data_IF_366788519646
#
_entry.id   IF_366788519646
#
_cell.length_a   1.000
_cell.length_b   1.000
_cell.length_c   1.000
_cell.angle_alpha   90.00
_cell.angle_beta   90.00
_cell.angle_gamma   90.00
#
_symmetry.space_group_name_H-M   'P 1'
#
loop_
_entity.id
_entity.type
_entity.pdbx_description
1 polymer ?
#
# COMPACT_ATOMS: atom_id res chain seq x y z
N UNK A 1 -13.23 14.52 5.95
CA UNK A 1 -12.87 12.93 6.53
C UNK A 1 -13.75 12.95 7.75
N UNK A 2 -14.54 11.97 7.18
CA UNK A 2 -15.36 12.37 8.75
C UNK A 2 -15.37 9.92 8.81
N UNK A 3 -15.04 9.73 10.16
CA UNK A 3 -14.79 8.84 10.53
C UNK A 3 -16.50 8.16 10.75
N UNK A 4 -17.57 8.79 10.86
CA UNK A 4 -18.67 8.18 10.68
C UNK A 4 -19.30 7.93 9.72
N UNK A 5 -19.62 6.95 9.34
CA UNK A 5 -20.35 7.18 7.93
C UNK A 5 -21.79 7.37 8.02
N UNK A 6 -21.88 8.34 6.45
CA UNK A 6 -23.74 8.42 6.90
C UNK A 6 -23.95 7.57 5.44
N UNK A 7 -24.58 6.41 5.60
CA UNK A 7 -25.23 5.42 4.71
C UNK A 7 -26.13 6.10 3.77
N UNK A 8 -26.79 6.83 4.10
CA UNK A 8 -28.02 7.58 3.16
C UNK A 8 -27.43 8.59 2.05
N UNK A 9 -26.30 9.63 2.59
CA UNK A 9 -25.65 10.27 1.89
C UNK A 9 -24.56 9.37 0.81
N UNK A 10 -24.29 8.24 1.22
CA UNK A 10 -23.23 7.37 0.21
C UNK A 10 -24.17 6.90 -0.48
N UNK A 11 -25.31 6.51 -0.59
CA UNK A 11 -26.66 5.80 -1.18
C UNK A 11 -26.80 7.09 -2.02
N UNK A 12 -27.68 8.34 -1.53
CA UNK A 12 -28.01 9.41 -2.35
C UNK A 12 -26.55 9.97 -3.44
N UNK A 13 -25.40 9.70 -3.25
CA UNK A 13 -24.42 10.30 -4.16
C UNK A 13 -24.65 9.03 -5.17
N UNK A 14 -23.93 8.02 -4.71
CA UNK A 14 -24.13 6.73 -5.66
C UNK A 14 -24.94 6.79 -6.92
N UNK A 15 -26.36 6.83 -6.26
CA UNK A 15 -27.55 6.95 -7.10
C UNK A 15 -27.62 8.44 -8.36
N UNK A 16 -27.13 9.13 -7.94
CA UNK A 16 -27.30 10.40 -8.41
C UNK A 16 -26.07 10.06 -9.77
N UNK A 17 -24.83 9.66 -9.61
CA UNK A 17 -23.59 9.19 -9.92
C UNK A 17 -24.43 8.19 -11.33
N UNK A 18 -25.18 6.94 -11.01
CA UNK A 18 -26.35 6.43 -11.87
C UNK A 18 -26.92 6.92 -12.85
N UNK A 19 -27.85 8.05 -12.45
CA UNK A 19 -28.99 9.12 -12.59
C UNK A 19 -28.00 9.60 -13.96
N UNK A 20 -26.89 10.17 -14.05
CA UNK A 20 -26.41 11.08 -14.53
C UNK A 20 -26.23 10.45 -15.91
N UNK A 21 -25.82 8.88 -16.26
CA UNK A 21 -25.56 8.40 -17.31
C UNK A 21 -23.97 8.31 -17.53
N UNK A 22 -23.03 8.98 -16.52
CA UNK A 22 -21.71 9.36 -17.18
C UNK A 22 -20.97 8.16 -16.59
N UNK A 23 -19.89 7.78 -16.91
CA UNK A 23 -18.54 6.40 -16.21
C UNK A 23 -18.12 7.21 -15.18
N UNK A 24 -18.72 7.77 -14.07
CA UNK A 24 -17.82 8.23 -13.11
C UNK A 24 -17.06 6.81 -11.80
N UNK A 25 -16.09 7.09 -11.81
CA UNK A 25 -16.07 6.70 -10.39
C UNK A 25 -16.45 7.14 -8.88
N UNK A 26 -16.63 6.46 -8.33
CA UNK A 26 -17.14 7.10 -6.93
C UNK A 26 -15.96 6.50 -5.78
N UNK A 27 -14.83 7.46 -5.05
CA UNK A 27 -14.21 6.67 -3.93
C UNK A 27 -14.69 7.73 -2.69
N UNK A 28 -14.54 6.99 -1.53
CA UNK A 28 -14.87 7.31 -0.15
C UNK A 28 -13.84 7.59 0.47
N UNK A 29 -13.17 8.96 1.57
CA UNK A 29 -12.12 8.76 2.18
C UNK A 29 -12.80 9.48 3.56
N UNK A 30 -13.23 8.46 3.93
CA UNK A 30 -13.80 8.71 4.96
C UNK A 30 -12.92 8.51 6.29
N UNK A 31 -11.68 8.69 6.26
CA UNK A 31 -10.17 8.71 7.23
C UNK A 31 -10.29 7.41 7.97
N UNK A 32 -8.79 7.26 8.46
CA UNK A 32 -8.63 6.37 9.14
C UNK A 32 -9.64 5.67 10.26
N UNK A 33 -9.47 4.55 10.83
CA UNK A 33 -10.32 3.88 11.92
C UNK A 33 -11.82 3.76 11.19
N UNK A 34 -12.00 3.02 9.80
CA UNK A 34 -12.89 2.82 9.05
C UNK A 34 -13.76 1.80 9.88
N UNK A 35 -15.06 1.60 10.08
CA UNK A 35 -15.48 -0.12 10.81
C UNK A 35 -16.18 -0.81 9.61
N UNK A 36 -15.89 -1.43 9.32
CA UNK A 36 -16.61 -2.61 8.42
C UNK A 36 -17.95 -3.27 8.61
N UNK A 37 -18.54 -2.63 10.09
CA UNK A 37 -20.01 -2.85 10.34
C UNK A 37 -20.86 -2.14 9.11
N UNK A 38 -20.08 -0.94 8.51
CA UNK A 38 -21.08 -0.11 7.35
C UNK A 38 -20.56 -1.01 5.81
N UNK A 39 -19.89 -2.00 5.61
CA UNK A 39 -19.69 -2.63 4.16
C UNK A 39 -20.61 -2.49 3.25
N UNK A 40 -21.92 -2.56 3.46
CA UNK A 40 -22.97 -2.63 2.88
C UNK A 40 -23.38 -1.13 2.08
N UNK A 41 -23.01 -0.29 2.79
CA UNK A 41 -23.33 1.23 2.30
C UNK A 41 -21.77 1.31 1.59
N UNK A 42 -20.48 1.20 2.07
CA UNK A 42 -19.33 1.06 1.38
C UNK A 42 -19.71 0.54 -0.19
N UNK A 43 -19.65 -0.44 -0.02
CA UNK A 43 -19.79 -1.42 -1.42
C UNK A 43 -20.84 -0.35 -2.40
N UNK A 44 -21.40 0.33 -1.97
CA UNK A 44 -22.42 1.23 -3.16
C UNK A 44 -21.25 2.06 -4.13
N UNK A 45 -19.71 2.51 -3.46
CA UNK A 45 -19.14 3.25 -4.19
C UNK A 45 -17.99 2.14 -4.91
N UNK A 46 -16.79 2.14 -5.32
CA UNK A 46 -15.75 1.85 -6.17
C UNK A 46 -14.49 1.58 -5.46
N UNK A 47 -14.44 2.37 -4.69
CA UNK A 47 -13.25 2.58 -3.29
C UNK A 47 -13.48 3.09 -2.39
N UNK A 48 -12.92 2.27 -1.60
CA UNK A 48 -13.25 3.08 0.28
C UNK A 48 -11.70 2.92 0.83
N UNK A 49 -10.88 4.48 1.07
CA UNK A 49 -9.83 4.28 1.45
C UNK A 49 -10.38 3.95 2.82
N UNK A 50 -9.38 3.09 3.69
CA UNK A 50 -9.21 2.19 4.95
C UNK A 50 -8.40 2.80 6.45
N UNK A 51 -7.28 3.58 5.11
CA UNK A 51 -6.26 3.94 6.09
C UNK A 51 -5.79 5.44 6.27
N UNK A 52 -5.55 6.19 7.27
CA UNK A 52 -5.23 6.97 7.54
C UNK A 52 -4.34 7.77 6.38
N UNK A 53 -3.89 9.00 6.68
CA UNK A 53 -2.97 9.52 5.64
C UNK A 53 -1.23 8.68 5.28
N UNK A 54 -1.27 8.15 4.28
CA UNK A 54 -0.33 7.17 4.55
C UNK A 54 1.29 8.11 4.09
N UNK A 55 2.32 8.31 4.98
CA UNK A 55 3.62 9.01 4.56
C UNK A 55 4.68 7.64 3.99
N UNK A 56 5.91 8.25 4.35
CA UNK A 56 7.12 7.72 3.71
C UNK A 56 7.84 7.08 5.29
N UNK A 57 7.04 6.54 6.04
CA UNK A 57 7.69 5.78 7.04
C UNK A 57 7.22 4.59 7.59
N UNK A 58 8.04 3.95 8.19
CA UNK A 58 7.44 2.55 9.02
C UNK A 58 6.39 2.24 9.59
N UNK A 59 5.79 3.12 9.98
CA UNK A 59 4.19 3.72 10.75
C UNK A 59 3.35 3.21 9.60
N UNK A 60 3.38 4.14 8.36
CA UNK A 60 2.68 3.74 7.45
C UNK A 60 2.61 2.27 6.61
N UNK A 61 3.21 1.82 7.00
CA UNK A 61 3.49 0.37 6.45
C UNK A 61 2.81 -0.28 7.26
N UNK A 62 2.62 -0.57 8.66
CA UNK A 62 2.68 -1.31 9.81
C UNK A 62 0.93 -0.73 9.62
N UNK A 63 0.81 0.14 9.67
CA UNK A 63 -0.91 0.67 9.65
C UNK A 63 -1.86 -0.49 8.11
N UNK A 64 -0.63 -0.15 7.00
CA UNK A 64 -1.30 -0.89 5.75
C UNK A 64 -1.60 -2.53 6.18
N UNK A 65 -0.58 -3.14 6.71
CA UNK A 65 -0.83 -4.66 7.05
C UNK A 65 -1.92 -4.58 7.89
N UNK A 66 -2.63 -4.11 9.08
CA UNK A 66 -2.98 -3.66 10.50
C UNK A 66 -4.48 -3.50 9.37
N UNK A 67 -4.15 -2.91 8.44
CA UNK A 67 -5.64 -2.21 7.55
C UNK A 67 -6.15 -3.92 6.76
N UNK A 68 -5.09 -4.44 5.83
CA UNK A 68 -4.95 -5.35 4.65
C UNK A 68 -5.49 -6.60 5.98
N UNK A 69 -5.26 -6.74 7.09
CA UNK A 69 -5.60 -8.25 7.55
C UNK A 69 -7.33 -7.66 7.85
N UNK A 70 -7.72 -6.32 8.61
CA UNK A 70 -9.01 -5.94 8.48
C UNK A 70 -9.90 -6.12 7.61
N UNK A 71 -9.39 -5.62 6.52
CA UNK A 71 -9.97 -5.49 5.60
C UNK A 71 -10.69 -6.89 4.83
N UNK A 72 -9.40 -8.08 5.16
CA UNK A 72 -9.28 -8.59 4.19
C UNK A 72 -10.47 -9.66 3.89
N UNK A 73 -11.36 -10.14 2.32
CA UNK A 73 -11.58 -11.16 2.16
C UNK A 73 -13.52 -9.51 1.61
N UNK A 74 -12.83 -8.48 1.85
CA UNK A 74 -14.31 -7.46 1.73
C UNK A 74 -14.26 -6.71 0.62
N UNK A 75 -13.03 -7.00 -0.45
CA UNK A 75 -13.37 -6.33 -1.43
C UNK A 75 -13.67 -7.52 -2.59
N UNK A 76 -14.33 -6.77 -3.57
CA UNK A 76 -15.22 -7.98 -4.95
C UNK A 76 -14.87 -7.46 -6.03
N UNK A 77 -15.34 -7.49 -7.13
CA UNK A 77 -15.46 -6.83 -8.79
C UNK A 77 -16.11 -5.65 -8.34
N UNK A 78 -15.50 -4.48 -8.62
CA UNK A 78 -16.51 -3.23 -8.92
C UNK A 78 -16.09 -2.35 -7.69
N UNK A 79 -15.98 -2.71 -6.47
CA UNK A 79 -15.31 -2.45 -5.09
C UNK A 79 -13.87 -2.69 -4.62
N UNK A 80 -12.94 -1.54 -4.64
CA UNK A 80 -11.65 -1.98 -3.85
C UNK A 80 -11.42 -1.63 -2.81
N UNK A 81 -10.71 -1.87 -1.96
CA UNK A 81 -10.13 -1.31 -0.56
C UNK A 81 -8.52 -0.64 -1.29
N UNK A 82 -9.01 0.98 -0.50
CA UNK A 82 -7.90 1.66 -0.74
C UNK A 82 -6.90 2.06 0.65
N UNK A 83 -5.92 2.01 0.34
CA UNK A 83 -4.66 2.06 1.49
C UNK A 83 -3.60 3.17 0.84
N UNK A 84 -4.67 4.54 0.69
CA UNK A 84 -3.85 5.38 0.04
C UNK A 84 -3.32 5.45 -0.90
N UNK A 85 -2.26 6.83 -1.04
CA UNK A 85 -1.01 7.03 -1.83
C UNK A 85 0.11 6.18 -2.05
N UNK A 86 0.79 6.07 -2.80
CA UNK A 86 2.27 5.09 -3.10
C UNK A 86 3.51 6.37 -2.86
N UNK A 87 3.81 6.81 -1.72
CA UNK A 87 4.86 7.95 -1.78
C UNK A 87 6.34 7.56 -1.84
N UNK A 88 6.59 7.67 -2.93
CA UNK A 88 7.83 7.35 -4.24
C UNK A 88 7.95 8.90 -4.82
N UNK A 89 9.73 9.03 -4.28
CA UNK A 89 10.06 9.88 -5.32
C UNK A 89 10.03 11.09 -4.61
N UNK A 90 9.78 12.80 -5.50
CA UNK A 90 9.55 13.90 -4.54
C UNK A 90 8.24 13.81 -4.18
N UNK A 91 8.34 14.34 -2.99
CA UNK A 91 7.08 14.50 -2.11
C UNK A 91 6.45 16.24 -1.90
N UNK A 92 5.45 16.44 -2.03
CA UNK A 92 4.80 17.95 -1.32
C UNK A 92 4.45 17.45 -0.13
N UNK A 93 4.99 18.23 0.80
CA UNK A 93 4.41 18.13 2.52
C UNK A 93 3.47 19.42 2.53
N UNK A 94 2.10 19.45 2.71
CA UNK A 94 1.21 20.25 2.92
C UNK A 94 1.42 21.69 3.62
N UNK A 95 2.41 21.83 4.10
CA UNK A 95 2.31 22.67 5.37
C UNK A 95 3.69 24.22 4.31
N UNK A 96 3.66 25.20 4.56
CA UNK A 96 4.37 26.25 4.05
C UNK A 96 5.63 26.10 4.71
N UNK A 97 6.88 26.25 4.07
CA UNK A 97 8.19 25.92 4.22
C UNK A 97 9.15 26.79 5.31
N UNK A 98 8.90 26.69 6.53
CA UNK A 98 9.47 27.43 7.89
C UNK A 98 10.93 28.12 7.22
N UNK A 99 11.21 29.25 8.01
CA UNK A 99 12.20 29.62 7.99
C UNK A 99 13.32 28.95 8.45
N UNK A 100 14.15 29.01 7.70
CA UNK A 100 15.65 27.84 8.35
C UNK A 100 15.38 26.44 7.45
N UNK A 101 14.51 26.31 6.48
CA UNK A 101 14.13 25.08 6.02
C UNK A 101 14.51 25.13 4.46
N UNK A 102 15.58 24.59 3.76
CA UNK A 102 16.02 24.62 2.76
C UNK A 102 15.57 23.45 1.74
N UNK A 103 14.27 22.84 1.93
CA UNK A 103 13.21 21.56 1.83
C UNK A 103 14.51 20.59 1.07
N UNK A 104 15.88 20.30 1.60
CA UNK A 104 16.91 19.24 1.13
C UNK A 104 17.04 18.51 2.26
N UNK A 105 16.15 18.87 3.78
CA UNK A 105 16.50 18.21 4.99
C UNK A 105 15.48 16.99 5.25
N UNK A 106 15.91 15.92 6.07
CA UNK A 106 15.10 14.73 6.54
C UNK A 106 13.86 15.19 7.12
N UNK A 107 13.37 14.17 7.41
CA UNK A 107 11.94 14.51 8.84
C UNK A 107 13.19 14.86 10.11
N UNK A 108 13.70 14.16 10.28
CA UNK A 108 14.69 13.74 11.24
C UNK A 108 15.27 15.09 11.28
N UNK A 109 15.96 15.62 10.69
CA UNK A 109 16.64 17.09 10.43
C UNK A 109 15.58 18.03 10.97
N UNK A 110 14.38 17.85 10.03
CA UNK A 110 13.70 19.31 9.79
C UNK A 110 12.85 19.12 12.00
N UNK A 111 12.47 17.69 12.26
CA UNK A 111 12.23 17.67 13.89
C UNK A 111 13.18 18.18 15.30
N UNK A 112 14.76 18.35 14.32
CA UNK A 112 15.65 18.29 15.33
C UNK A 112 15.44 19.53 15.47
N UNK A 113 15.18 20.09 14.13
CA UNK A 113 15.23 22.06 14.30
C UNK A 113 14.14 22.49 14.88
N UNK A 114 13.26 21.82 14.67
CA UNK A 114 11.77 22.14 15.71
C UNK A 114 12.34 22.13 16.89
N UNK A 115 12.77 20.87 17.75
CA UNK A 115 12.88 20.85 19.21
C UNK A 115 14.28 21.62 19.68
N UNK A 116 14.86 22.10 18.85
CA UNK A 116 15.99 23.49 19.33
C UNK A 116 15.21 24.69 19.19
N UNK A 117 14.25 24.93 18.82
CA UNK A 117 13.87 26.05 18.34
C UNK A 117 14.19 26.99 17.36
N UNK A 118 15.12 26.57 16.66
CA UNK A 118 15.73 27.06 15.47
C UNK A 118 14.92 26.96 14.33
N UNK A 119 13.38 26.24 14.34
CA UNK A 119 12.30 26.66 13.30
C UNK A 119 10.90 26.08 14.24
N UNK A 120 10.10 27.42 14.14
CA UNK A 120 8.76 27.31 14.81
C UNK A 120 8.19 26.37 14.21
N UNK A 121 6.65 25.43 15.15
CA UNK A 121 6.04 24.17 14.24
C UNK A 121 5.46 24.98 13.79
N UNK A 122 5.33 24.61 12.54
CA UNK A 122 4.19 24.85 11.35
C UNK A 122 3.01 24.15 11.58
N UNK A 123 1.98 24.97 11.08
CA UNK A 123 0.75 23.97 10.93
C UNK A 123 0.31 24.08 9.71
N UNK A 124 -0.08 22.57 8.91
CA UNK A 124 -0.84 22.06 7.78
C UNK A 124 -1.73 23.29 6.93
N UNK A 125 -1.05 24.31 6.13
CA UNK A 125 -1.75 24.55 5.17
C UNK A 125 -2.01 24.19 3.52
N UNK A 126 -3.38 23.93 2.91
CA UNK A 126 -2.77 23.85 1.70
C UNK A 126 -2.96 24.12 0.81
N UNK A 127 -2.08 23.65 -0.08
CA UNK A 127 -1.93 24.21 -1.50
C UNK A 127 -0.18 24.96 -1.05
N UNK A 128 0.19 25.20 0.18
CA UNK A 128 1.65 26.03 0.59
C UNK A 128 2.37 25.16 0.76
N UNK A 129 3.03 24.10 0.29
CA UNK A 129 3.82 22.83 0.94
C UNK A 129 5.27 23.17 0.33
N UNK A 130 6.03 22.08 0.75
CA UNK A 130 7.59 22.37 0.16
C UNK A 130 8.05 20.74 -0.32
N UNK A 131 9.24 20.60 -1.40
CA UNK A 131 9.48 19.46 -1.18
C UNK A 131 10.31 18.93 -0.97
N UNK A 132 10.49 17.29 -0.55
CA UNK A 132 11.63 16.70 -0.46
C UNK A 132 11.38 15.02 -0.96
N UNK A 133 12.65 14.65 -0.65
CA UNK A 133 12.28 12.99 -1.44
C UNK A 133 12.59 12.43 -0.50
N UNK A 134 11.47 11.21 -0.73
CA UNK A 134 10.45 10.13 -0.04
C UNK A 134 11.77 9.35 0.65
N UNK A 135 11.70 9.42 2.13
CA UNK A 135 12.62 8.53 2.79
C UNK A 135 13.01 6.89 3.05
N UNK A 136 11.58 6.27 2.44
CA UNK A 136 11.49 5.27 1.86
C UNK A 136 12.98 4.61 1.88
N UNK A 137 13.42 3.53 2.59
CA UNK A 137 14.98 2.74 1.81
C UNK A 137 13.89 1.51 1.05
N UNK A 138 14.66 1.22 0.57
CA UNK A 138 14.98 0.54 -0.82
C UNK A 138 13.84 -1.08 -0.67
N UNK A 139 14.23 -2.02 0.35
CA UNK A 139 13.83 -3.02 1.33
C UNK A 139 12.27 -2.47 1.62
N UNK A 140 11.54 -1.06 2.54
CA UNK A 140 10.53 -0.56 2.48
C UNK A 140 9.51 -0.24 1.39
N UNK A 141 10.27 0.16 -0.33
CA UNK A 141 9.66 0.04 -0.96
C UNK A 141 9.16 -1.10 -1.74
N UNK A 142 10.57 -1.83 -1.94
CA UNK A 142 9.61 -3.43 -2.63
C UNK A 142 8.31 -4.07 -1.36
N UNK A 143 8.85 -3.70 -0.58
CA UNK A 143 7.58 -4.07 1.06
C UNK A 143 6.31 -3.28 0.15
N UNK A 144 6.07 -2.11 0.19
CA UNK A 144 4.84 -1.58 -0.10
C UNK A 144 4.49 -1.53 -1.09
N UNK A 145 5.11 -1.70 -2.48
CA UNK A 145 4.56 -1.93 -3.72
C UNK A 145 4.17 -3.59 -4.22
N UNK A 146 4.94 -4.32 -3.14
CA UNK A 146 4.10 -5.82 -3.20
C UNK A 146 3.54 -6.23 -2.44
N UNK A 147 2.94 -5.37 -1.31
CA UNK A 147 2.07 -5.11 -0.16
C UNK A 147 0.72 -4.82 -1.03
N UNK A 148 1.01 -3.30 -1.62
CA UNK A 148 0.05 -2.81 -2.63
C UNK A 148 -0.86 -3.31 -3.74
N UNK A 149 0.38 -4.68 -4.11
CA UNK A 149 -0.13 -5.54 -5.62
C UNK A 149 -1.19 -6.56 -5.03
N UNK A 150 -0.15 -7.15 -4.09
CA UNK A 150 -1.07 -8.28 -3.30
C UNK A 150 -2.36 -7.97 -2.72
N UNK A 151 -2.91 -7.33 -2.45
CA UNK A 151 -3.74 -6.44 -1.59
C UNK A 151 -5.03 -6.21 -2.80
N UNK A 152 -4.40 -5.78 -3.85
CA UNK A 152 -5.25 -5.40 -4.72
C UNK A 152 -5.56 -4.06 -5.17
N UNK A 153 -5.53 -3.22 -3.36
CA UNK A 153 -5.44 -1.42 -3.60
C UNK A 153 -4.88 -1.05 -4.61
N UNK A 154 -5.77 -0.10 -5.17
CA UNK A 154 -5.54 0.79 -6.19
C UNK A 154 -3.97 1.57 -6.20
N UNK A 155 -3.65 2.01 -7.20
CA UNK A 155 -2.16 2.80 -7.28
C UNK A 155 -1.98 3.76 -7.88
N UNK A 156 -2.42 4.69 -6.65
CA UNK A 156 -1.91 6.26 -6.77
C UNK A 156 -0.67 6.45 -6.44
N UNK A 157 -0.29 7.34 -7.02
CA UNK A 157 1.42 8.15 -6.87
C UNK A 157 1.37 9.09 -6.12
N UNK A 158 1.60 9.32 -5.20
CA UNK A 158 1.15 10.40 -4.21
C UNK A 158 3.01 11.08 -4.74
N UNK A 159 4.18 10.75 -4.97
CA UNK A 159 4.75 11.61 -5.49
C UNK A 159 5.15 12.19 -6.72
N UNK A 160 5.80 13.27 -7.18
CA UNK A 160 6.26 13.43 -8.49
C UNK A 160 6.65 12.58 -9.40
N UNK A 161 6.04 11.89 -10.85
CA UNK A 161 6.11 11.37 -11.56
C UNK A 161 7.72 11.86 -12.18
N UNK A 162 7.52 12.75 -13.00
CA UNK A 162 8.85 12.69 -13.63
C UNK A 162 10.30 13.13 -12.89
N UNK A 163 10.18 13.04 -11.50
CA UNK A 163 11.25 13.25 -10.68
C UNK A 163 11.80 11.88 -10.23
N UNK A 164 10.91 10.54 -10.94
CA UNK A 164 10.95 9.48 -9.89
C UNK A 164 12.76 9.09 -10.58
N UNK A 165 13.17 8.29 -9.54
CA UNK A 165 14.84 7.50 -9.55
C UNK A 165 14.13 6.46 -10.62
N UNK A 166 15.43 5.93 -11.10
CA UNK A 166 15.14 4.52 -11.93
C UNK A 166 14.78 3.51 -11.11
N UNK A 167 15.15 3.25 -9.52
CA UNK A 167 14.71 2.33 -8.72
C UNK A 167 13.38 2.33 -8.41
N UNK A 168 12.59 3.05 -8.26
CA UNK A 168 11.37 3.67 -8.15
C UNK A 168 10.77 3.25 -9.31
N UNK A 169 11.01 3.92 -10.25
CA UNK A 169 9.93 4.12 -11.27
C UNK A 169 10.22 2.06 -11.97
N UNK A 170 11.03 1.29 -12.08
CA UNK A 170 11.31 0.22 -12.39
C UNK A 170 9.94 -0.74 -11.52
N UNK A 171 9.87 -0.31 -9.69
CA UNK A 171 9.40 -1.19 -9.40
C UNK A 171 7.66 -0.60 -9.65
N UNK A 172 7.61 0.50 -9.88
CA UNK A 172 5.85 0.71 -9.91
C UNK A 172 5.58 0.48 -11.74
N UNK A 173 6.45 0.19 -12.62
CA UNK A 173 6.30 -0.40 -14.03
C UNK A 173 6.42 -1.87 -14.40
N UNK A 174 6.92 -2.70 -13.01
CA UNK A 174 7.13 -4.27 -13.31
C UNK A 174 6.01 -4.66 -13.44
N UNK A 175 5.91 -5.51 -14.60
CA UNK A 175 5.03 -6.22 -15.27
C UNK A 175 4.10 -7.49 -14.73
N UNK A 176 4.80 -7.82 -13.38
CA UNK A 176 4.28 -9.09 -12.42
C UNK A 176 3.60 -8.53 -11.61
N UNK A 177 4.07 -7.12 -11.30
CA UNK A 177 3.76 -6.54 -10.16
C UNK A 177 2.19 -5.95 -10.03
N UNK A 178 2.32 -5.02 -11.28
CA UNK A 178 0.88 -5.13 -12.05
C UNK A 178 -0.11 -5.62 -12.72
N UNK A 179 0.36 -6.53 -13.31
CA UNK A 179 -0.62 -8.18 -13.34
C UNK A 179 -1.42 -8.59 -11.99
N UNK A 180 -0.35 -8.67 -11.16
CA UNK A 180 -0.88 -8.90 -9.38
C UNK A 180 -2.02 -8.18 -9.32
N UNK A 181 -1.99 -6.58 -9.34
CA UNK A 181 -2.77 -5.70 -9.08
C UNK A 181 -3.88 -5.97 -9.21
N UNK A 182 -3.80 -6.21 -10.70
CA UNK A 182 -5.02 -5.67 -11.74
C UNK A 182 -5.62 -7.19 -12.09
N UNK A 183 -5.16 -8.15 -11.38
CA UNK A 183 -5.90 -9.10 -11.07
C UNK A 183 -7.23 -9.06 -10.68
N UNK A 184 -7.05 -7.88 -9.48
CA UNK A 184 -8.54 -7.50 -8.92
C UNK A 184 -8.31 -8.31 -7.65
N UNK A 185 -7.74 -9.58 -6.73
CA UNK A 185 -8.34 -10.48 -6.24
C UNK A 185 -7.26 -9.75 -4.63
N UNK A 186 -7.96 -9.58 -3.58
CA UNK A 186 -7.19 -9.49 -2.57
C UNK A 186 -6.69 -10.39 -2.02
N UNK A 187 -5.09 -10.32 -1.96
CA UNK A 187 -4.44 -11.75 -1.03
C UNK A 187 -4.96 -12.24 0.14
N UNK A 188 -4.81 -13.39 0.25
CA UNK A 188 -5.16 -13.80 1.92
C UNK A 188 -3.70 -14.29 2.51
N UNK A 189 -4.11 -13.66 3.53
CA UNK A 189 -3.02 -14.21 4.98
C UNK A 189 -2.92 -15.51 4.82
N UNK A 190 -1.83 -16.85 4.88
CA UNK A 190 -1.69 -17.94 4.92
C UNK A 190 -0.57 -18.39 5.62
N UNK A 191 0.26 -17.47 5.92
CA UNK A 191 1.33 -17.82 7.21
C UNK A 191 1.67 -16.64 7.92
N UNK A 192 1.45 -16.74 9.43
CA UNK A 192 2.02 -15.60 10.07
C UNK A 192 3.07 -16.78 11.15
N UNK A 193 3.90 -16.26 11.64
CA UNK A 193 4.93 -16.91 12.26
C UNK A 193 6.17 -16.03 12.21
N UNK A 194 6.36 -16.01 13.73
CA UNK A 194 8.14 -15.35 14.29
C UNK A 194 8.77 -14.00 12.91
N UNK A 195 7.13 -13.26 13.16
CA UNK A 195 7.94 -12.19 12.40
C UNK A 195 7.39 -12.13 11.07
N UNK A 196 7.34 -13.32 10.25
CA UNK A 196 7.31 -13.46 9.12
C UNK A 196 5.71 -13.73 8.35
N UNK A 197 5.16 -12.82 7.26
CA UNK A 197 3.98 -13.16 7.20
C UNK A 197 3.58 -13.81 5.85
N UNK A 198 3.03 -14.75 4.94
CA UNK A 198 3.37 -15.06 3.93
C UNK A 198 1.34 -14.46 3.44
N UNK A 199 1.83 -13.50 2.70
CA UNK A 199 0.11 -13.31 1.91
C UNK A 199 0.72 -13.84 0.29
N UNK A 200 -1.05 -14.77 -0.47
CA UNK A 200 -1.19 -15.17 -1.40
C UNK A 200 -2.46 -14.84 -2.21
N UNK A 201 -2.24 -14.48 -3.17
CA UNK A 201 -3.67 -14.34 -4.30
C UNK A 201 -3.34 -15.22 -5.58
N UNK A 202 -5.12 -15.75 -5.79
CA UNK A 202 -4.88 -16.62 -6.67
C UNK A 202 -4.86 -15.70 -8.33
N UNK A 203 -4.30 -16.22 -9.06
CA UNK A 203 -4.40 -15.80 -10.44
C UNK A 203 -6.08 -15.76 -11.03
N UNK A 204 -6.92 -15.07 -11.39
CA UNK A 204 -8.47 -15.57 -11.44
C UNK A 204 -8.77 -15.85 -12.65
N UNK A 205 -7.59 -15.75 -13.92
CA UNK A 205 -8.49 -16.39 -14.85
C UNK A 205 -7.23 -17.92 -15.50
N UNK A 206 -6.37 -18.24 -14.89
CA UNK A 206 -5.38 -19.03 -15.02
C UNK A 206 -4.47 -19.83 -13.67
N UNK A 207 -4.92 -21.22 -13.70
CA UNK A 207 -4.27 -21.75 -12.57
C UNK A 207 -2.92 -21.04 -11.80
N UNK A 208 -2.30 -20.77 -10.67
CA UNK A 208 -1.29 -20.34 -10.17
C UNK A 208 -1.65 -18.95 -9.54
N UNK A 209 -0.92 -17.90 -9.42
CA UNK A 209 -1.19 -16.69 -8.52
C UNK A 209 0.35 -15.59 -7.99
N UNK A 210 0.27 -15.27 -7.43
CA UNK A 210 1.38 -14.64 -6.60
C UNK A 210 0.99 -14.70 -5.51
N UNK A 211 2.35 -14.86 -4.17
CA UNK A 211 2.62 -15.02 -3.13
C UNK A 211 3.66 -13.92 -2.54
N UNK A 212 3.56 -13.26 -1.80
CA UNK A 212 4.80 -12.01 -0.61
C UNK A 212 4.84 -13.06 0.22
N UNK A 213 5.81 -13.15 0.33
CA UNK A 213 6.23 -12.98 1.69
C UNK A 213 7.84 -12.00 2.22
N UNK A 214 6.74 -11.58 3.20
CA UNK A 214 7.08 -10.17 3.94
C UNK A 214 8.16 -10.65 5.46
N UNK A 215 9.03 -9.82 5.58
CA UNK A 215 9.74 -9.84 7.15
C UNK A 215 9.35 -8.48 7.94
N UNK A 216 8.73 -8.84 8.73
CA UNK A 216 7.94 -7.73 9.80
C UNK A 216 8.63 -7.55 10.57
N UNK A 217 9.85 -8.55 11.16
CA UNK A 217 10.62 -7.62 12.23
C UNK A 217 11.59 -6.92 11.51
N UNK A 218 12.67 -6.60 12.57
CA UNK A 218 13.70 -5.01 12.06
C UNK A 218 14.97 -6.01 12.47
N UNK A 219 15.12 -7.74 11.62
CA UNK A 219 16.47 -8.31 11.57
C UNK A 219 16.41 -8.39 10.03
N UNK A 220 17.13 -8.98 9.78
CA UNK A 220 17.26 -10.57 8.61
C UNK A 220 16.97 -11.38 9.30
N UNK A 221 15.75 -12.08 8.43
CA UNK A 221 15.83 -13.76 8.93
C UNK A 221 15.62 -15.13 7.47
N UNK A 222 16.12 -15.87 8.01
CA UNK A 222 16.33 -17.21 6.88
C UNK A 222 15.30 -17.73 7.02
N UNK A 223 14.78 -18.27 5.88
CA UNK A 223 13.20 -19.11 6.16
C UNK A 223 13.42 -20.27 5.09
N UNK A 224 13.47 -21.05 5.68
CA UNK A 224 13.06 -22.49 5.18
C UNK A 224 11.79 -22.86 4.76
N UNK A 225 11.10 -22.66 3.47
CA UNK A 225 9.56 -23.49 3.50
C UNK A 225 9.61 -24.43 2.91
N UNK A 226 8.93 -25.53 3.06
CA UNK A 226 8.08 -26.86 2.59
C UNK A 226 7.00 -26.03 1.69
N UNK A 227 6.32 -26.51 0.45
CA UNK A 227 5.80 -26.21 -0.11
C UNK A 227 4.42 -26.38 -0.05
N UNK A 228 4.37 -26.97 1.63
CA UNK A 228 2.60 -26.67 2.12
C UNK A 228 2.65 -25.94 3.11
N UNK A 229 3.57 -24.98 3.52
CA UNK A 229 4.01 -23.51 4.27
C UNK A 229 3.08 -22.72 2.80
N UNK A 230 3.37 -22.68 1.46
CA UNK A 230 2.72 -22.13 0.45
C UNK A 230 1.33 -22.06 -0.13
N UNK A 231 0.45 -23.56 0.44
CA UNK A 231 -0.71 -23.63 0.55
C UNK A 231 -1.27 -24.63 -0.39
N UNK A 232 -1.97 -26.06 -0.03
CA UNK A 232 -1.94 -27.14 -0.67
C UNK A 232 -2.32 -26.98 -2.18
N UNK A 233 -2.47 -26.28 -3.13
CA UNK A 233 -2.49 -26.13 -3.83
C UNK A 233 -1.23 -25.89 -5.10
N UNK A 234 -0.04 -26.00 -4.21
CA UNK A 234 1.14 -25.80 -4.54
C UNK A 234 1.59 -27.33 -5.22
N UNK A 235 1.35 -27.62 -6.05
CA UNK A 235 1.83 -28.93 -6.90
C UNK A 235 3.35 -29.25 -6.55
N UNK A 236 3.75 -30.66 -6.78
CA UNK A 236 5.16 -30.87 -6.98
C UNK A 236 5.64 -29.63 -8.24
N UNK A 237 5.14 -30.37 -9.20
CA UNK A 237 5.46 -29.90 -10.56
C UNK A 237 5.11 -28.51 -10.58
N UNK A 238 5.01 -27.08 -9.68
CA UNK A 238 4.69 -25.87 -9.96
C UNK A 238 5.62 -25.80 -9.93
N UNK A 239 6.29 -24.26 -10.38
CA UNK A 239 7.09 -23.19 -11.43
C UNK A 239 6.93 -22.44 -10.62
N UNK A 240 8.05 -21.89 -9.42
CA UNK A 240 8.09 -20.54 -8.84
C UNK A 240 8.86 -19.75 -8.75
N UNK A 241 8.74 -18.23 -9.32
CA UNK A 241 9.93 -17.34 -9.78
C UNK A 241 9.98 -15.96 -8.79
N UNK A 242 10.85 -15.41 -8.98
CA UNK A 242 11.35 -14.51 -7.96
C UNK A 242 10.76 -13.35 -8.97
N UNK A 243 9.79 -12.28 -8.44
CA UNK A 243 9.36 -11.48 -9.51
C UNK A 243 10.56 -10.24 -9.21
N UNK A 244 11.18 -9.72 -8.22
CA UNK A 244 12.14 -8.92 -7.72
C UNK A 244 13.60 -8.86 -8.47
N UNK A 245 13.58 -10.48 -8.07
CA UNK A 245 15.46 -11.20 -8.36
C UNK A 245 15.32 -11.50 -10.17
N UNK A 246 14.24 -11.88 -10.55
CA UNK A 246 14.04 -11.86 -11.58
C UNK A 246 14.73 -13.54 -12.70
N UNK A 247 14.38 -14.25 -11.69
CA UNK A 247 14.92 -15.97 -11.87
C UNK A 247 13.72 -16.73 -11.59
N UNK A 248 13.96 -18.01 -11.75
CA UNK A 248 13.79 -19.20 -11.24
C UNK A 248 13.79 -19.94 -9.80
N UNK A 249 12.89 -19.61 -8.84
CA UNK A 249 12.81 -20.43 -7.89
C UNK A 249 13.07 -22.11 -7.67
N UNK A 250 14.24 -22.47 -7.44
CA UNK A 250 14.80 -23.75 -7.45
C UNK A 250 14.35 -24.50 -6.10
N UNK A 251 14.60 -23.47 -4.94
CA UNK A 251 15.12 -23.65 -3.76
C UNK A 251 13.97 -22.78 -2.59
N UNK A 252 13.01 -23.47 -1.64
CA UNK A 252 12.66 -22.18 -0.79
C UNK A 252 13.29 -22.07 0.78
N UNK A 253 14.69 -21.92 0.15
CA UNK A 253 15.43 -21.17 0.94
C UNK A 253 15.61 -19.44 0.79
N UNK A 254 15.13 -18.54 1.79
CA UNK A 254 15.21 -17.54 1.51
C UNK A 254 15.64 -16.26 2.29
N UNK A 255 16.33 -15.68 2.14
CA UNK A 255 16.89 -14.73 3.28
C UNK A 255 16.24 -13.33 3.04
N UNK A 256 15.35 -12.79 3.64
CA UNK A 256 14.37 -11.78 3.47
C UNK A 256 15.00 -10.84 4.19
N UNK A 257 15.15 -9.65 3.70
CA UNK A 257 15.85 -8.72 4.35
C UNK A 257 14.66 -7.60 5.44
N UNK A 258 15.10 -7.08 6.62
CA UNK A 258 13.66 -6.61 7.85
C UNK A 258 12.98 -5.29 6.76
N UNK A 259 12.08 -4.94 7.03
CA UNK A 259 11.28 -3.52 6.18
C UNK A 259 11.44 -2.16 6.82
#
# INVERSE_FOLDING_TARGET
>A
DDIVPFPEEIKGVANAIAKSGRPMILSLSPGGDVNPDYLDAFQRAHMLRVTPDIWDDQKGIDECFADWRKWNGKSKPGFWIDMDMIPFGQLQLMSPKPAGISGSETREEINKKIKSGEVEKFELLAGKGFNRISEFSKDQMLTFITMRALSASPLMMGGDLPTLDNFSLKLITNKEILACNQNGVMGELIYDKDGIEIWKTPNKLNKGGWIGIFNRDKNLKSLALDKNALGEDLKNSSKLYDVWGDKKIAKLDFNINAN
#
